data_IF_627957775913
#
_entry.id   IF_627957775913
#
_cell.length_a   1.000
_cell.length_b   1.000
_cell.length_c   1.000
_cell.angle_alpha   90.00
_cell.angle_beta   90.00
_cell.angle_gamma   90.00
#
_symmetry.space_group_name_H-M   'P 1'
#
loop_
_entity.id
_entity.type
_entity.pdbx_description
1 polymer ?
#
# COMPACT_ATOMS: atom_id res chain seq x y z
N UNK A 1 6.11 -1.39 -11.24
CA UNK A 1 4.82 -1.42 -9.66
C UNK A 1 6.03 -2.17 -8.81
N UNK A 2 5.93 -2.04 -7.56
CA UNK A 2 6.80 -2.39 -6.04
C UNK A 2 6.25 -3.82 -6.34
N UNK A 3 5.31 -4.43 -6.13
CA UNK A 3 4.77 -6.38 -6.47
C UNK A 3 5.25 -7.12 -7.19
N UNK A 4 5.55 -6.21 -8.71
CA UNK A 4 6.07 -6.88 -10.04
C UNK A 4 7.85 -6.79 -9.56
N UNK A 5 8.02 -5.58 -9.08
CA UNK A 5 9.91 -5.98 -8.86
C UNK A 5 9.98 -7.31 -7.90
N UNK A 6 8.98 -6.85 -7.01
CA UNK A 6 9.28 -8.28 -5.84
C UNK A 6 9.48 -9.55 -6.25
N UNK A 7 8.35 -9.67 -6.86
CA UNK A 7 7.88 -11.26 -7.58
C UNK A 7 9.22 -11.48 -9.07
N UNK A 8 9.96 -10.03 -8.90
CA UNK A 8 11.61 -10.50 -10.69
C UNK A 8 12.31 -11.07 -9.46
N UNK A 9 12.54 -9.92 -8.08
CA UNK A 9 14.20 -10.07 -7.67
C UNK A 9 13.44 -11.59 -6.72
N UNK A 10 12.89 -11.58 -6.46
CA UNK A 10 13.21 -13.04 -5.35
C UNK A 10 14.37 -12.73 -4.50
N UNK A 11 14.14 -11.79 -3.58
CA UNK A 11 15.01 -11.25 -2.60
C UNK A 11 14.73 -12.44 -1.30
N UNK A 12 16.12 -13.09 -1.14
CA UNK A 12 15.48 -13.90 0.32
C UNK A 12 14.93 -13.25 1.84
N UNK A 13 14.18 -13.47 2.11
CA UNK A 13 13.54 -12.65 3.11
C UNK A 13 14.26 -12.49 4.57
N UNK A 14 14.96 -11.53 4.97
CA UNK A 14 15.59 -11.62 5.74
C UNK A 14 15.01 -10.28 7.00
N UNK A 15 15.92 -10.48 8.22
CA UNK A 15 15.49 -9.39 9.39
C UNK A 15 16.47 -8.38 9.10
N UNK A 16 17.54 -7.90 8.37
CA UNK A 16 18.35 -6.81 8.49
C UNK A 16 17.31 -6.02 7.44
N UNK A 17 16.68 -6.60 6.43
CA UNK A 17 16.04 -6.12 5.73
C UNK A 17 14.36 -5.91 6.13
N UNK A 18 14.51 -4.96 7.28
CA UNK A 18 13.53 -4.98 8.16
C UNK A 18 11.80 -4.40 6.79
N UNK A 19 12.25 -3.82 6.12
CA UNK A 19 11.11 -2.95 4.88
C UNK A 19 10.54 -4.32 4.10
N UNK A 20 11.39 -5.25 3.97
CA UNK A 20 10.94 -6.25 3.05
C UNK A 20 10.41 -7.51 4.24
N UNK A 21 11.00 -7.57 5.35
CA UNK A 21 10.25 -8.67 5.76
C UNK A 21 9.00 -8.55 6.33
N UNK A 22 8.81 -7.18 6.87
CA UNK A 22 7.21 -6.78 7.33
C UNK A 22 6.11 -6.30 6.30
N UNK A 23 6.63 -6.22 5.23
CA UNK A 23 5.97 -6.38 3.56
C UNK A 23 5.55 -7.85 3.33
N UNK A 24 6.30 -8.73 3.76
CA UNK A 24 6.39 -10.13 3.26
C UNK A 24 5.38 -11.06 3.90
N UNK A 25 5.59 -10.53 5.66
CA UNK A 25 4.91 -10.49 6.54
C UNK A 25 3.16 -10.68 6.35
N UNK A 26 3.12 -9.14 6.09
CA UNK A 26 1.82 -8.86 5.63
C UNK A 26 1.64 -9.62 4.37
N UNK A 27 2.16 -9.97 3.20
CA UNK A 27 1.41 -10.59 1.97
C UNK A 27 1.24 -12.09 2.66
N UNK A 28 2.12 -12.66 3.74
CA UNK A 28 1.98 -14.02 4.02
C UNK A 28 0.76 -14.11 5.08
N UNK A 29 0.21 -13.33 5.53
CA UNK A 29 -0.97 -13.20 6.23
C UNK A 29 -2.20 -13.21 5.61
N UNK A 30 -1.86 -12.08 4.39
CA UNK A 30 -3.48 -12.37 3.43
C UNK A 30 -3.23 -13.56 2.77
N UNK A 31 -2.49 -14.30 2.77
CA UNK A 31 -2.18 -15.12 1.83
C UNK A 31 -2.94 -16.26 2.82
N UNK A 32 -2.25 -16.40 3.73
CA UNK A 32 -3.23 -17.32 5.08
C UNK A 32 -4.47 -17.26 5.30
N UNK A 33 -5.37 -16.12 4.69
CA UNK A 33 -6.43 -16.20 5.21
C UNK A 33 -7.47 -17.39 3.83
N UNK A 34 -8.71 -17.51 4.40
CA UNK A 34 -9.38 -18.59 3.39
C UNK A 34 -9.84 -17.58 2.06
N UNK A 35 -10.28 -18.25 1.20
CA UNK A 35 -10.64 -17.82 0.04
C UNK A 35 -11.97 -16.61 -0.07
N UNK A 36 -12.95 -16.89 0.90
CA UNK A 36 -13.66 -15.93 0.99
C UNK A 36 -13.37 -15.16 1.21
N UNK A 37 -12.74 -14.64 2.78
CA UNK A 37 -12.65 -13.89 3.19
C UNK A 37 -11.29 -12.83 1.97
N UNK A 38 -10.65 -13.91 1.70
CA UNK A 38 -10.04 -12.64 0.51
C UNK A 38 -10.83 -11.98 -0.98
N UNK A 39 -11.64 -13.04 -0.97
CA UNK A 39 -12.98 -12.54 -1.95
C UNK A 39 -13.36 -11.47 -1.72
N UNK A 40 -13.89 -11.22 0.02
CA UNK A 40 -14.84 -10.13 0.19
C UNK A 40 -13.99 -8.47 0.59
N UNK A 41 -12.60 -8.79 0.39
CA UNK A 41 -11.71 -8.09 0.83
C UNK A 41 -11.58 -7.10 -0.47
N UNK A 42 -11.45 -8.04 -1.60
CA UNK A 42 -10.93 -7.58 -3.08
C UNK A 42 -12.42 -7.28 -3.65
N UNK A 43 -13.84 -7.83 -2.99
CA UNK A 43 -15.09 -6.62 -3.66
C UNK A 43 -15.34 -5.60 -2.61
N UNK A 44 -14.75 -5.73 -1.71
CA UNK A 44 -14.71 -4.33 -0.73
C UNK A 44 -13.70 -3.11 -1.13
N UNK A 45 -12.47 -3.77 -1.77
CA UNK A 45 -11.31 -2.60 -2.26
C UNK A 45 -11.73 -2.06 -3.48
N UNK A 46 -12.23 -2.83 -4.24
CA UNK A 46 -13.11 -2.63 -5.75
C UNK A 46 -14.39 -1.55 -5.59
N UNK A 47 -15.04 -1.64 -4.67
CA UNK A 47 -16.12 -1.05 -4.53
C UNK A 47 -16.56 0.28 -4.07
N UNK A 48 -15.26 0.09 -2.90
CA UNK A 48 -14.56 1.39 -1.82
C UNK A 48 -13.77 2.35 -1.97
N UNK A 49 -13.41 2.19 -3.54
CA UNK A 49 -11.99 2.93 -4.20
C UNK A 49 -12.78 4.61 -4.89
N UNK A 50 -13.75 4.76 -4.45
CA UNK A 50 -14.52 6.31 -4.79
C UNK A 50 -14.70 7.16 -2.95
N UNK A 51 -14.90 6.75 -2.55
CA UNK A 51 -14.79 7.08 -0.51
C UNK A 51 -13.84 7.75 -0.43
N UNK A 52 -12.81 7.18 -0.61
CA UNK A 52 -11.35 7.74 0.56
C UNK A 52 -10.59 8.72 -0.26
N UNK A 53 -10.86 9.02 -1.01
CA UNK A 53 -10.32 10.62 -1.93
C UNK A 53 -10.86 11.70 -1.01
N UNK A 54 -12.14 11.52 -0.65
CA UNK A 54 -12.65 13.13 0.84
C UNK A 54 -12.02 13.05 1.52
N UNK A 55 -10.91 12.52 1.83
CA UNK A 55 -10.14 12.66 3.74
C UNK A 55 -8.93 13.25 3.41
N UNK A 56 -8.33 13.42 1.89
CA UNK A 56 -7.14 13.98 1.90
C UNK A 56 -7.20 15.56 2.23
N UNK A 57 -6.61 16.13 3.67
CA UNK A 57 -6.56 17.15 4.03
C UNK A 57 -5.74 18.31 3.32
N UNK A 58 -6.88 19.37 2.89
CA UNK A 58 -6.24 20.09 1.80
C UNK A 58 -5.13 21.34 2.25
N UNK A 59 -4.60 20.74 3.14
CA UNK A 59 -3.44 21.59 3.49
C UNK A 59 -1.68 21.37 3.34
N UNK A 60 -2.25 20.46 2.01
CA UNK A 60 -0.59 20.42 1.39
C UNK A 60 -0.39 20.99 -0.26
N UNK A 61 -1.68 22.04 -0.21
CA UNK A 61 -1.24 22.63 -1.04
C UNK A 61 -0.86 24.29 -1.18
N UNK A 62 -0.01 24.27 -0.04
CA UNK A 62 0.82 25.60 0.25
C UNK A 62 2.05 25.67 -0.97
N UNK A 63 1.54 25.71 -1.97
CA UNK A 63 2.81 26.39 -2.95
C UNK A 63 3.80 27.70 -2.33
N UNK A 64 4.85 27.55 -2.45
CA UNK A 64 5.53 28.52 -2.28
C UNK A 64 5.13 30.10 -2.75
N UNK A 65 4.23 30.65 -2.49
CA UNK A 65 4.50 32.30 -3.09
C UNK A 65 5.40 33.28 -2.37
N UNK A 66 6.34 32.95 -3.08
CA UNK A 66 7.31 34.34 -2.82
C UNK A 66 6.75 35.84 -3.09
N UNK A 67 6.74 36.68 -1.89
CA UNK A 67 6.41 37.68 -1.82
C UNK A 67 8.12 38.87 -2.26
N UNK A 68 8.63 39.17 -3.56
CA UNK A 68 9.34 40.44 -3.52
C UNK A 68 9.34 41.45 -2.32
N UNK A 69 10.99 41.70 -2.11
CA UNK A 69 11.52 42.29 -1.95
C UNK A 69 12.93 42.49 -2.59
#
# INVERSE_FOLDING_TARGET
>A
GWLCELLRWKEDPSPENRTLWENLSMIRRFLSLSQVERDAIYEQESNGGQQHHADRPPHLLHMPTDPLQ
#
